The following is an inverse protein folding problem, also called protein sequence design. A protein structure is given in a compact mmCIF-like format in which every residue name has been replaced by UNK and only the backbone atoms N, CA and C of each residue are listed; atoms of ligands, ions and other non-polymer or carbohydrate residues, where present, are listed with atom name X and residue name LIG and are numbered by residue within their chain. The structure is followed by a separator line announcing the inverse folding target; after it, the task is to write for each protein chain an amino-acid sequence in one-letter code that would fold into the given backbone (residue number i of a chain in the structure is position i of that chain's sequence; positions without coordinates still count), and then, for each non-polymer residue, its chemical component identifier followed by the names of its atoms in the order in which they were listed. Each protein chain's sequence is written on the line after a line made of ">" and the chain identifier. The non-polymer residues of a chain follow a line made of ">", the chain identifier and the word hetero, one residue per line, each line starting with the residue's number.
data_IF_273229489039
#
_entry.id   IF_273229489039
#
_cell.length_a   1.000
_cell.length_b   1.000
_cell.length_c   1.000
_cell.angle_alpha   90.00
_cell.angle_beta   90.00
_cell.angle_gamma   90.00
#
_symmetry.space_group_name_H-M   'P 1'
#
loop_
_entity.id
_entity.type
_entity.pdbx_description
1 polymer ?
#
# COMPACT_ATOMS: atom_id res chain seq x y z
N UNK A 1 -10.17 19.92 -5.03
CA UNK A 1 -11.23 19.60 -3.68
C UNK A 1 -10.40 18.37 -3.21
N UNK A 2 -10.11 18.69 -1.60
CA UNK A 2 -9.66 17.67 -1.06
C UNK A 2 -10.40 16.20 -0.74
N UNK A 3 -9.77 15.22 -1.63
CA UNK A 3 -10.29 13.96 -1.44
C UNK A 3 -10.43 13.24 0.09
N UNK A 4 -9.68 12.79 0.74
CA UNK A 4 -9.14 13.07 2.39
C UNK A 4 -10.45 13.51 3.07
N UNK A 5 -10.84 14.76 2.90
CA UNK A 5 -12.25 15.76 3.55
C UNK A 5 -13.37 15.00 2.71
N UNK A 6 -13.42 14.88 1.51
CA UNK A 6 -14.61 13.91 0.76
C UNK A 6 -14.71 12.52 1.10
N UNK A 7 -13.89 11.95 0.94
CA UNK A 7 -14.17 10.42 1.25
C UNK A 7 -14.69 10.07 3.58
N UNK A 8 -14.25 10.95 4.09
CA UNK A 8 -14.24 10.95 5.29
C UNK A 8 -15.36 11.51 6.03
N UNK A 9 -15.90 13.16 5.55
CA UNK A 9 -17.00 14.05 6.04
C UNK A 9 -17.88 14.00 4.55
N UNK A 10 -17.37 14.36 3.27
CA UNK A 10 -18.45 14.76 2.47
C UNK A 10 -19.50 14.03 2.40
N UNK A 11 -18.95 12.50 2.04
CA UNK A 11 -19.74 11.78 1.45
C UNK A 11 -21.28 11.17 2.98
N UNK A 12 -21.10 11.47 4.05
CA UNK A 12 -21.91 11.31 5.33
C UNK A 12 -22.72 13.06 5.85
N UNK A 13 -21.99 14.05 5.19
CA UNK A 13 -22.39 15.36 5.52
C UNK A 13 -24.11 15.49 5.02
N UNK A 14 -24.82 14.87 4.48
CA UNK A 14 -26.22 14.95 4.58
C UNK A 14 -26.75 13.53 5.47
N UNK A 15 -25.78 12.51 6.33
CA UNK A 15 -26.52 12.12 7.28
C UNK A 15 -26.46 13.86 8.20
N UNK A 16 -28.09 13.21 9.25
CA UNK A 16 -27.03 13.99 10.61
C UNK A 16 -27.64 13.31 11.57
N UNK A 17 -27.75 14.11 12.94
CA UNK A 17 -27.45 13.21 14.10
C UNK A 17 -28.83 12.24 14.25
N UNK A 18 -30.06 12.64 13.71
CA UNK A 18 -31.17 11.62 13.94
C UNK A 18 -31.28 10.55 12.82
N UNK A 19 -30.82 10.92 11.74
CA UNK A 19 -29.81 8.85 10.91
C UNK A 19 -29.43 8.43 11.41
N UNK A 20 -28.10 8.90 12.16
CA UNK A 20 -27.19 8.16 12.75
C UNK A 20 -28.06 7.13 13.71
N UNK A 21 -28.62 8.12 14.71
CA UNK A 21 -29.66 7.36 15.88
C UNK A 21 -30.72 6.63 15.60
N UNK A 22 -31.42 6.54 14.26
CA UNK A 22 -32.05 5.56 13.55
C UNK A 22 -31.29 4.12 12.91
N UNK A 23 -29.91 4.40 12.65
CA UNK A 23 -29.16 3.34 12.36
C UNK A 23 -28.80 2.49 13.50
N UNK A 24 -28.67 3.08 14.71
CA UNK A 24 -28.45 2.18 16.25
C UNK A 24 -29.86 1.83 16.63
N UNK A 25 -30.65 2.31 16.36
CA UNK A 25 -32.21 1.96 16.78
C UNK A 25 -32.77 0.73 16.61
N UNK A 26 -32.13 -0.29 15.73
CA UNK A 26 -32.90 -1.21 15.83
C UNK A 26 -34.26 -1.92 15.26
N UNK A 27 -34.72 -0.37 14.48
CA UNK A 27 -36.09 -0.56 13.25
C UNK A 27 -35.58 -0.68 12.47
N UNK A 28 -35.93 -2.01 12.13
CA UNK A 28 -35.44 -2.26 10.11
C UNK A 28 -36.60 -0.76 9.70
N UNK A 29 -37.38 -0.44 9.47
CA UNK A 29 -37.75 0.50 8.93
C UNK A 29 -36.97 1.94 8.73
N UNK A 30 -36.59 2.42 9.88
CA UNK A 30 -35.98 3.52 9.67
C UNK A 30 -34.85 3.61 9.19
N UNK A 31 -34.11 2.28 9.47
CA UNK A 31 -32.46 1.63 9.13
C UNK A 31 -32.79 1.33 7.31
N UNK A 32 -34.15 1.49 6.88
CA UNK A 32 -33.92 1.01 5.34
C UNK A 32 -34.37 2.47 5.05
N UNK A 33 -35.39 3.25 5.66
CA UNK A 33 -35.18 4.53 5.54
C UNK A 33 -33.54 5.61 5.33
N UNK A 34 -32.92 5.49 6.41
CA UNK A 34 -31.51 6.11 6.28
C UNK A 34 -30.82 5.61 4.60
N UNK A 35 -30.65 4.07 4.62
CA UNK A 35 -29.89 3.43 3.48
C UNK A 35 -30.54 3.57 2.18
N UNK A 36 -31.70 4.38 1.65
CA UNK A 36 -32.27 4.76 0.33
C UNK A 36 -32.01 5.61 0.54
N UNK A 37 -32.18 6.37 1.55
CA UNK A 37 -31.22 8.00 1.15
C UNK A 37 -29.60 8.07 1.17
N UNK A 38 -28.82 7.18 1.69
CA UNK A 38 -27.26 7.05 1.41
C UNK A 38 -27.35 6.16 0.26
N UNK A 39 -27.86 5.82 -0.46
CA UNK A 39 -27.52 4.88 -1.90
C UNK A 39 -27.81 5.79 -2.95
N UNK A 40 -28.49 6.87 -2.84
CA UNK A 40 -28.56 8.10 -3.94
C UNK A 40 -27.11 9.10 -3.48
N UNK A 41 -26.83 9.11 -2.64
CA UNK A 41 -24.95 10.06 -2.78
C UNK A 41 -24.03 9.22 -2.95
N UNK A 42 -24.45 7.86 -2.58
CA UNK A 42 -23.00 6.82 -3.11
C UNK A 42 -22.75 6.30 -4.33
N UNK A 43 -24.39 6.66 -5.25
CA UNK A 43 -24.10 6.75 -6.57
C UNK A 43 -23.23 7.36 -7.38
N UNK A 44 -23.43 8.89 -7.34
CA UNK A 44 -22.56 9.93 -7.73
C UNK A 44 -20.73 9.83 -7.37
N UNK A 45 -20.56 9.13 -5.74
CA UNK A 45 -19.30 9.38 -5.50
C UNK A 45 -18.05 9.17 -5.72
N UNK A 46 -18.21 7.96 -7.00
CA UNK A 46 -17.16 7.96 -7.82
C UNK A 46 -16.51 8.51 -8.76
N UNK A 47 -17.43 9.27 -8.88
CA UNK A 47 -17.59 10.50 -9.87
C UNK A 47 -16.98 11.97 -9.50
N UNK A 48 -17.46 11.84 -8.26
CA UNK A 48 -16.68 12.96 -7.90
C UNK A 48 -15.03 12.70 -7.05
N UNK A 49 -14.81 11.65 -7.02
CA UNK A 49 -13.75 11.41 -6.06
C UNK A 49 -12.70 11.14 -7.82
N UNK A 50 -13.28 10.97 -9.03
CA UNK A 50 -11.97 10.90 -10.22
C UNK A 50 -11.95 12.29 -10.68
N UNK A 51 -12.11 13.58 -9.94
CA UNK A 51 -11.79 14.87 -10.66
C UNK A 51 -10.54 14.75 -10.03
N UNK A 52 -10.20 16.22 -11.43
CA UNK A 52 -9.11 16.04 -11.60
C UNK A 52 -8.82 17.04 -10.46
N UNK A 53 -7.68 16.72 -9.76
CA UNK A 53 -6.87 18.33 -8.79
C UNK A 53 -5.38 18.57 -9.34
N UNK A 54 -5.12 20.04 -9.20
CA UNK A 54 -3.79 20.38 -9.80
C UNK A 54 -2.67 19.93 -8.61
N UNK A 55 -1.58 19.47 -9.14
CA UNK A 55 -0.25 19.04 -8.33
C UNK A 55 1.16 19.91 -8.58
N UNK A 56 1.22 20.72 -7.31
CA UNK A 56 2.73 21.75 -7.85
C UNK A 56 3.71 21.05 -6.99
N UNK A 57 4.76 20.69 -7.85
CA UNK A 57 6.14 20.19 -7.15
C UNK A 57 7.21 21.12 -6.51
N UNK A 58 7.80 21.04 -5.52
CA UNK A 58 8.66 21.70 -4.83
C UNK A 58 10.09 20.81 -5.03
N UNK A 59 11.42 21.35 -5.29
CA UNK A 59 12.13 20.33 -5.45
C UNK A 59 13.33 20.97 -4.01
N UNK A 60 13.86 20.06 -2.83
CA UNK A 60 14.49 20.35 -2.03
C UNK A 60 15.61 19.70 -2.23
N UNK A 61 16.87 19.95 -2.04
CA UNK A 61 18.13 19.55 -2.19
C UNK A 61 18.90 19.51 -1.08
N UNK A 62 19.80 18.23 -0.58
CA UNK A 62 20.14 18.32 0.73
C UNK A 62 21.36 17.37 0.43
N UNK A 63 22.63 17.74 1.13
CA UNK A 63 23.91 17.99 0.68
C UNK A 63 24.41 16.52 0.88
N UNK A 64 24.00 15.54 1.99
CA UNK A 64 24.77 14.04 2.22
C UNK A 64 23.63 13.44 1.58
N UNK A 65 22.44 13.29 1.20
CA UNK A 65 21.81 12.56 0.60
C UNK A 65 21.70 12.70 -0.62
N UNK A 66 21.24 12.01 -1.95
CA UNK A 66 20.62 11.90 -3.55
C UNK A 66 19.26 11.47 -3.65
N UNK A 67 18.50 12.56 -4.02
CA UNK A 67 16.81 12.13 -4.39
C UNK A 67 17.12 11.00 -4.96
N UNK A 68 16.57 10.09 -5.53
CA UNK A 68 16.62 8.81 -6.03
C UNK A 68 14.75 8.79 -6.34
N UNK A 69 14.17 8.79 -7.36
CA UNK A 69 13.04 8.46 -8.10
C UNK A 69 13.00 7.70 -9.79
N UNK A 70 11.80 6.80 -9.26
CA UNK A 70 11.25 6.52 -9.91
C UNK A 70 9.49 5.96 -10.22
N UNK A 71 9.03 5.52 -11.52
CA UNK A 71 7.55 5.59 -11.91
C UNK A 71 7.34 4.52 -12.02
N UNK A 72 6.16 3.39 -11.33
CA UNK A 72 5.66 2.31 -11.53
C UNK A 72 3.81 2.54 -11.95
N UNK A 73 3.96 1.86 -12.66
CA UNK A 73 1.85 1.53 -13.18
C UNK A 73 1.70 0.43 -12.00
N UNK A 74 0.38 0.29 -10.90
CA UNK A 74 -0.63 -0.64 -10.55
C UNK A 74 -1.00 -1.84 -12.23
N UNK A 75 -1.08 -2.67 -11.44
CA UNK A 75 -1.42 -4.03 -12.37
C UNK A 75 -2.72 -4.21 -12.51
N UNK A 76 -3.74 -4.76 -12.94
CA UNK A 76 -4.96 -5.62 -12.57
C UNK A 76 -4.33 -6.55 -11.53
N UNK A 77 -5.38 -7.14 -10.65
CA UNK A 77 -6.54 -6.45 -10.36
C UNK A 77 -7.03 -4.61 -10.01
N UNK A 78 -5.29 -3.75 -9.40
CA UNK A 78 -5.73 -2.75 -8.84
C UNK A 78 -4.89 -2.85 -7.63
N UNK A 79 -4.84 -2.11 -6.94
CA UNK A 79 -4.22 -1.84 -5.30
C UNK A 79 -5.43 -1.48 -4.35
N UNK A 80 -5.02 -2.06 -3.25
CA UNK A 80 -5.34 -2.57 -2.07
C UNK A 80 -4.70 -1.77 -1.08
N UNK A 81 -4.86 -0.66 -0.60
CA UNK A 81 -4.59 0.32 0.83
C UNK A 81 -5.36 0.57 1.64
N UNK A 82 -5.27 1.12 3.04
CA UNK A 82 -6.12 1.01 4.15
C UNK A 82 -7.24 0.51 4.21
N UNK A 83 -6.82 -1.38 4.49
CA UNK A 83 -7.65 -2.01 5.05
C UNK A 83 -8.03 -1.99 6.62
N UNK A 84 -6.63 -1.81 6.95
CA UNK A 84 -6.78 -1.80 8.67
C UNK A 84 -7.22 -0.06 8.89
N UNK A 85 -7.50 0.54 8.36
CA UNK A 85 -8.34 1.37 8.56
C UNK A 85 -10.20 1.60 8.95
N UNK A 86 -10.46 0.63 9.31
CA UNK A 86 -12.06 0.84 9.79
C UNK A 86 -12.91 2.58 9.09
N UNK A 87 -13.46 2.11 8.33
CA UNK A 87 -14.70 3.26 7.95
C UNK A 87 -16.19 2.54 7.94
N UNK A 88 -16.30 1.91 8.48
CA UNK A 88 -17.61 0.98 8.20
C UNK A 88 -18.47 1.38 9.84
N UNK A 89 -19.91 2.01 9.19
CA UNK A 89 -20.64 2.72 9.98
C UNK A 89 -21.92 1.07 10.04
N UNK A 90 -21.90 0.71 11.10
CA UNK A 90 -22.75 -0.21 11.26
C UNK A 90 -24.06 -0.52 10.70
N UNK A 91 -24.97 -1.32 9.80
CA UNK A 91 -25.79 -1.35 9.43
C UNK A 91 -26.37 -0.62 7.99
N UNK A 92 -25.44 0.42 7.64
CA UNK A 92 -25.41 0.99 6.93
C UNK A 92 -24.94 0.52 5.80
N UNK A 93 -25.46 0.43 4.25
CA UNK A 93 -25.12 -0.58 3.09
C UNK A 93 -24.48 0.76 2.21
N UNK A 94 -24.18 0.65 1.36
CA UNK A 94 -23.42 0.86 0.11
C UNK A 94 -22.22 1.72 0.80
N UNK A 95 -21.84 1.70 1.55
CA UNK A 95 -20.81 2.69 2.28
C UNK A 95 -19.48 1.48 1.91
N UNK A 96 -18.08 2.43 1.67
CA UNK A 96 -16.95 1.60 1.83
C UNK A 96 -16.49 1.10 3.48
N UNK A 97 -16.02 0.46 3.00
CA UNK A 97 -15.44 -0.47 4.68
C UNK A 97 -14.29 -0.27 4.85
N UNK A 98 -13.38 -0.07 4.02
CA UNK A 98 -11.76 0.18 4.51
C UNK A 98 -11.66 1.74 4.23
N UNK A 99 -10.90 2.32 4.56
CA UNK A 99 -10.25 3.52 5.25
C UNK A 99 -9.00 3.96 4.00
N UNK A 100 -8.89 4.94 3.52
CA UNK A 100 -7.49 4.93 2.72
C UNK A 100 -6.68 6.29 3.44
N UNK A 101 -5.43 6.00 3.20
CA UNK A 101 -4.58 7.09 3.68
C UNK A 101 -4.21 8.31 2.76
N UNK A 102 -4.44 9.44 2.71
CA UNK A 102 -4.38 10.62 2.36
C UNK A 102 -3.62 11.63 2.32
N UNK A 103 -3.21 12.13 1.40
CA UNK A 103 -1.82 13.00 1.78
C UNK A 103 -2.83 14.44 1.95
N UNK A 104 -2.42 15.20 3.17
CA UNK A 104 -3.19 16.31 3.70
C UNK A 104 -3.06 17.54 3.05
N UNK A 105 -2.03 17.65 1.84
CA UNK A 105 -1.66 19.24 0.63
C UNK A 105 -2.60 18.62 -0.45
N UNK A 106 -2.32 17.63 -1.17
CA UNK A 106 -2.77 17.32 -2.15
C UNK A 106 -4.53 16.51 -1.95
N UNK A 107 -5.01 16.31 -1.22
CA UNK A 107 -5.98 15.55 -1.10
C UNK A 107 -5.86 14.18 -1.76
N UNK A 108 -4.83 13.52 -2.52
CA UNK A 108 -4.82 12.22 -3.25
C UNK A 108 -4.12 11.24 -2.20
N UNK A 109 -4.94 9.79 -2.21
CA UNK A 109 -4.59 8.84 -1.62
C UNK A 109 -2.88 8.36 -2.11
N UNK A 110 -2.06 8.24 -0.49
CA UNK A 110 -0.78 7.71 -0.77
C UNK A 110 -0.37 6.68 -0.23
N UNK A 111 0.89 5.77 -1.18
CA UNK A 111 1.71 4.58 0.18
C UNK A 111 2.46 5.28 0.89
N UNK A 112 2.82 5.14 2.29
CA UNK A 112 3.25 5.36 3.69
C UNK A 112 4.46 5.15 2.93
N UNK A 113 5.68 6.16 3.08
CA UNK A 113 7.33 5.69 2.97
C UNK A 113 7.49 4.58 4.45
N UNK A 114 6.69 4.66 5.32
CA UNK A 114 7.00 3.48 6.21
C UNK A 114 6.47 2.19 6.05
N UNK A 115 5.32 2.22 5.13
CA UNK A 115 4.81 0.72 4.20
C UNK A 115 5.48 0.24 3.65
N UNK A 116 6.16 1.31 2.38
CA UNK A 116 7.27 0.78 1.81
C UNK A 116 8.65 0.31 2.88
N UNK A 117 9.03 0.78 3.10
CA UNK A 117 10.26 0.68 4.01
C UNK A 117 10.05 -0.78 4.79
N UNK A 118 9.10 -0.99 5.43
CA UNK A 118 8.50 -2.05 5.38
C UNK A 118 8.29 -3.76 4.35
N UNK A 119 7.64 -3.17 3.40
CA UNK A 119 7.42 -4.34 2.48
C UNK A 119 9.06 -4.83 2.24
N UNK A 120 10.01 -3.79 1.78
CA UNK A 120 11.58 -3.76 1.60
C UNK A 120 11.64 -4.47 2.18
N UNK A 121 11.85 -4.00 3.64
CA UNK A 121 12.50 -4.77 4.68
C UNK A 121 12.05 -6.23 5.16
N UNK A 122 11.22 -6.54 4.58
CA UNK A 122 10.76 -7.80 5.14
C UNK A 122 10.71 -8.57 3.95
N UNK A 123 11.76 -8.81 2.78
CA UNK A 123 12.47 -9.29 1.99
C UNK A 123 14.07 -9.66 2.67
N UNK A 124 14.54 -8.65 3.55
CA UNK A 124 15.39 -9.59 4.07
C UNK A 124 15.49 -10.79 5.09
N UNK A 125 16.44 -11.69 4.91
CA UNK A 125 16.28 -12.42 6.47
C UNK A 125 16.75 -11.61 7.55
N UNK A 126 16.26 -12.35 8.93
CA UNK A 126 16.86 -11.95 10.31
C UNK A 126 17.75 -12.55 10.55
N UNK A 127 18.98 -11.93 11.27
CA UNK A 127 19.89 -12.21 12.18
C UNK A 127 19.60 -13.74 13.05
N UNK A 128 20.87 -14.70 12.93
CA UNK A 128 20.56 -15.92 14.12
C UNK A 128 19.93 -15.40 15.49
N UNK A 129 20.72 -14.50 15.78
CA UNK A 129 20.13 -13.50 17.34
C UNK A 129 18.91 -13.29 17.28
N UNK A 130 18.78 -12.31 16.46
CA UNK A 130 16.78 -11.96 15.54
C UNK A 130 16.15 -13.27 16.09
N UNK A 131 16.44 -14.12 15.23
CA UNK A 131 15.47 -15.25 15.39
C UNK A 131 15.23 -16.15 16.79
N UNK A 132 16.56 -16.70 17.28
CA UNK A 132 16.69 -16.84 18.94
C UNK A 132 15.57 -15.92 18.93
N UNK A 133 15.61 -14.68 19.81
CA UNK A 133 15.00 -14.10 20.32
C UNK A 133 13.08 -14.28 19.85
N UNK A 134 13.02 -14.19 18.10
CA UNK A 134 11.56 -14.43 18.34
C UNK A 134 11.07 -15.63 18.54
N UNK A 135 11.81 -16.66 18.38
CA UNK A 135 11.64 -18.16 18.52
C UNK A 135 10.87 -18.15 20.30
N UNK A 136 11.98 -17.38 20.73
CA UNK A 136 11.31 -17.28 22.98
C UNK A 136 9.92 -17.20 23.28
N UNK A 137 9.22 -16.55 21.86
CA UNK A 137 7.68 -16.18 22.43
C UNK A 137 6.92 -17.09 21.39
N UNK A 138 7.07 -18.37 20.95
CA UNK A 138 6.73 -19.03 19.91
C UNK A 138 6.34 -20.12 20.51
N UNK A 139 5.19 -21.18 19.90
CA UNK A 139 5.38 -22.33 20.04
C UNK A 139 6.22 -23.47 19.11
N UNK A 140 6.32 -24.42 19.53
CA UNK A 140 7.02 -25.58 19.15
C UNK A 140 7.12 -25.49 17.33
N UNK A 141 5.96 -25.68 16.86
CA UNK A 141 5.16 -25.87 15.54
C UNK A 141 5.53 -24.55 14.92
N UNK A 142 5.12 -22.93 15.60
CA UNK A 142 5.31 -21.68 14.61
C UNK A 142 7.37 -21.30 15.10
N UNK A 143 8.13 -22.11 15.30
CA UNK A 143 9.32 -22.17 15.53
C UNK A 143 9.69 -23.00 13.73
N UNK A 144 9.64 -23.96 14.15
CA UNK A 144 9.87 -24.26 13.32
C UNK A 144 9.28 -23.54 11.62
N UNK A 145 8.18 -22.97 11.54
CA UNK A 145 8.00 -22.08 10.30
C UNK A 145 9.00 -21.02 10.18
N UNK A 146 8.59 -20.45 11.50
CA UNK A 146 9.70 -19.23 11.46
C UNK A 146 10.91 -19.34 10.51
N UNK A 147 11.71 -20.62 11.30
CA UNK A 147 13.51 -21.17 10.59
C UNK A 147 13.37 -21.24 9.09
N UNK A 148 12.11 -21.79 8.24
CA UNK A 148 11.84 -22.15 7.40
C UNK A 148 12.12 -21.22 6.50
N UNK A 149 10.99 -20.45 6.91
CA UNK A 149 10.85 -18.80 6.16
C UNK A 149 12.24 -17.84 5.77
N UNK A 150 12.74 -18.05 7.65
CA UNK A 150 13.91 -17.27 7.43
C UNK A 150 15.16 -17.65 6.47
N UNK A 151 15.65 -19.08 6.41
CA UNK A 151 16.21 -19.50 5.62
C UNK A 151 15.52 -19.65 4.17
N UNK A 152 14.30 -19.37 3.40
CA UNK A 152 13.84 -18.97 1.98
C UNK A 152 14.12 -17.65 1.89
N UNK A 153 14.14 -17.03 3.12
CA UNK A 153 14.65 -15.80 2.66
C UNK A 153 16.12 -14.83 2.61
N UNK A 154 16.68 -16.03 3.20
CA UNK A 154 18.11 -15.56 3.26
C UNK A 154 18.55 -16.15 1.87
N UNK A 155 17.81 -17.55 1.05
CA UNK A 155 18.55 -17.73 -0.97
C UNK A 155 17.93 -16.63 -1.36
N UNK A 156 16.12 -16.31 -1.05
CA UNK A 156 16.03 -15.54 -2.28
C UNK A 156 16.48 -14.29 -2.49
N UNK A 157 17.06 -13.25 -1.45
CA UNK A 157 17.64 -12.15 -0.89
C UNK A 157 19.09 -11.89 -1.75
N UNK A 158 19.71 -13.64 -1.45
CA UNK A 158 21.33 -13.78 -2.35
C UNK A 158 21.09 -13.91 -3.73
N UNK A 159 20.06 -14.77 -4.09
CA UNK A 159 19.53 -15.16 -5.43
C UNK A 159 19.20 -13.71 -6.21
N UNK A 160 18.36 -12.90 -5.25
CA UNK A 160 18.00 -11.90 -6.17
C UNK A 160 19.32 -10.36 -6.17
N UNK A 161 20.18 -10.29 -5.51
CA UNK A 161 21.37 -9.77 -5.46
C UNK A 161 22.29 -10.15 -6.41
N UNK A 162 22.28 -11.08 -5.91
CA UNK A 162 23.56 -12.03 -7.55
C UNK A 162 23.13 -11.72 -9.18
N UNK A 163 21.50 -12.21 -9.09
CA UNK A 163 20.68 -11.51 -10.37
C UNK A 163 21.19 -10.27 -11.09
N UNK A 164 20.84 -8.99 -9.93
CA UNK A 164 20.62 -7.85 -10.86
C UNK A 164 22.07 -7.34 -10.34
N UNK A 165 23.54 -7.81 -9.82
CA UNK A 165 24.58 -7.55 -10.06
C UNK A 165 25.29 -7.82 -10.15
N UNK A 166 25.24 -9.92 -10.81
CA UNK A 166 26.13 -10.55 -11.12
C UNK A 166 27.43 -10.33 -10.47
N UNK A 167 27.09 -10.47 -8.99
CA UNK A 167 28.49 -10.48 -8.01
C UNK A 167 28.03 -11.83 -6.91
N UNK A 168 28.91 -12.27 -6.38
CA UNK A 168 28.41 -13.59 -4.95
C UNK A 168 28.14 -12.67 -3.62
N UNK A 169 27.38 -12.76 -2.71
CA UNK A 169 27.63 -11.88 -1.78
C UNK A 169 27.28 -13.09 -0.39
N UNK A 170 27.81 -13.00 0.38
CA UNK A 170 27.79 -13.54 1.56
C UNK A 170 26.83 -13.29 2.43
N UNK A 171 26.07 -14.20 3.56
CA UNK A 171 25.25 -13.87 4.23
C UNK A 171 25.28 -12.66 5.30
N UNK A 172 26.24 -12.89 5.21
CA UNK A 172 27.12 -11.42 6.41
C UNK A 172 26.93 -10.30 5.48
N UNK A 173 27.09 -10.45 4.58
CA UNK A 173 26.97 -9.11 3.38
C UNK A 173 25.49 -8.47 3.22
N UNK A 174 24.72 -9.89 3.09
CA UNK A 174 23.24 -9.63 3.09
C UNK A 174 22.57 -8.44 4.88
N UNK A 175 23.30 -9.34 5.91
CA UNK A 175 22.79 -8.82 6.92
C UNK A 175 23.57 -7.15 7.31
N UNK A 176 24.71 -7.12 7.17
CA UNK A 176 25.19 -5.45 7.13
C UNK A 176 24.49 -4.52 6.28
N UNK A 177 23.74 -5.35 5.05
CA UNK A 177 23.34 -4.40 4.29
C UNK A 177 22.06 -4.21 4.40
N UNK A 178 21.32 -4.91 5.02
CA UNK A 178 20.07 -4.57 5.61
C UNK A 178 20.03 -3.37 6.80
N UNK A 179 21.05 -3.98 7.63
CA UNK A 179 20.80 -2.94 9.16
C UNK A 179 21.49 -1.82 8.38
N UNK A 180 22.45 -1.46 7.77
CA UNK A 180 22.89 -0.12 7.48
C UNK A 180 21.62 0.39 6.63
N UNK A 181 20.74 -0.12 5.65
CA UNK A 181 20.07 0.75 5.33
C UNK A 181 19.01 1.27 5.95
N UNK A 182 18.21 0.09 6.95
CA UNK A 182 17.05 0.49 7.69
C UNK A 182 17.34 1.18 9.05
N UNK A 183 18.74 1.20 9.63
CA UNK A 183 18.72 1.79 10.87
C UNK A 183 19.07 3.18 10.52
N UNK A 184 18.19 4.05 9.84
CA UNK A 184 18.03 5.53 10.09
C UNK A 184 19.47 6.04 8.90
N UNK A 185 19.65 5.35 7.73
CA UNK A 185 20.45 5.49 7.14
C UNK A 185 19.66 6.42 5.73
N UNK A 186 18.99 5.33 5.44
CA UNK A 186 18.18 5.84 3.74
C UNK A 186 16.91 6.38 3.98
N UNK A 187 16.34 6.85 3.56
CA UNK A 187 14.87 7.59 4.04
C UNK A 187 13.86 7.38 2.62
N UNK A 188 13.32 6.47 3.05
CA UNK A 188 12.02 6.07 2.38
C UNK A 188 10.85 7.57 2.52
N UNK A 189 10.30 8.07 1.37
CA UNK A 189 9.16 8.76 1.29
C UNK A 189 8.00 7.71 0.98
N UNK A 190 6.82 9.13 1.09
CA UNK A 190 5.81 8.81 0.49
C UNK A 190 6.00 8.41 -0.61
N UNK A 191 5.24 7.64 -1.42
CA UNK A 191 4.77 7.45 -2.71
C UNK A 191 3.48 8.27 -3.14
N UNK A 192 3.64 9.26 -4.29
CA UNK A 192 2.39 9.56 -4.78
C UNK A 192 2.03 9.59 -5.82
N UNK A 193 0.97 9.71 -6.29
CA UNK A 193 0.08 9.47 -7.28
C UNK A 193 0.59 10.76 -8.61
N UNK A 194 0.70 10.43 -9.82
CA UNK A 194 1.20 11.49 -10.83
C UNK A 194 -0.29 12.06 -11.56
N UNK A 195 -0.61 11.23 -11.56
CA UNK A 195 -2.36 11.32 -12.50
C UNK A 195 -3.73 10.96 -11.61
N UNK A 196 -4.06 12.12 -11.04
CA UNK A 196 -5.63 11.51 -10.60
C UNK A 196 -6.58 11.77 -11.39
N UNK A 197 -6.55 11.28 -12.76
CA UNK A 197 -7.69 10.76 -13.66
C UNK A 197 -8.02 9.53 -13.18
N UNK A 198 -9.02 9.30 -13.28
CA UNK A 198 -9.65 7.89 -13.16
C UNK A 198 -8.79 7.37 -12.23
N UNK A 199 -8.62 7.61 -11.14
CA UNK A 199 -7.75 6.87 -9.84
C UNK A 199 -8.22 5.72 -9.10
N UNK A 200 -9.72 5.76 -9.29
CA UNK A 200 -10.85 4.91 -8.00
C UNK A 200 -11.58 3.97 -8.23
N UNK A 201 -12.05 2.30 -8.22
CA UNK A 201 -12.64 2.04 -8.57
C UNK A 201 -13.21 1.33 -7.49
N UNK A 202 -14.57 0.74 -7.38
CA UNK A 202 -15.25 -0.17 -6.09
C UNK A 202 -14.68 -1.76 -6.39
N UNK A 203 -14.56 -2.44 -5.70
CA UNK A 203 -14.37 -3.77 -5.38
C UNK A 203 -15.33 -4.32 -4.83
N UNK A 204 -15.65 -5.83 -4.62
CA UNK A 204 -16.70 -6.21 -3.85
C UNK A 204 -16.08 -7.33 -3.19
N UNK A 205 -16.02 -7.85 -2.21
CA UNK A 205 -15.49 -9.26 -1.66
C UNK A 205 -16.78 -9.81 -0.65
N UNK A 206 -17.04 -11.13 -0.66
CA UNK A 206 -18.61 -11.41 -0.97
C UNK A 206 -17.79 -12.60 0.22
N UNK A 207 -17.51 -12.47 2.15
CA UNK A 207 -17.06 -13.15 3.00
C UNK A 207 -18.53 -14.42 3.16
N UNK A 208 -17.74 -15.23 3.11
CA UNK A 208 -18.94 -16.43 3.38
C UNK A 208 -18.88 -17.28 4.57
N UNK A 209 -19.48 -16.76 5.55
CA UNK A 209 -19.67 -17.14 6.86
C UNK A 209 -20.26 -18.35 7.19
N UNK A 210 -20.26 -19.06 6.35
CA UNK A 210 -21.04 -20.93 6.42
C UNK A 210 -21.80 -20.65 4.70
N UNK A 211 -21.56 -22.63 4.10
CA UNK A 211 -22.09 -22.83 3.06
C UNK A 211 -23.15 -22.44 2.81
N UNK A 212 -24.06 -22.17 3.28
CA UNK A 212 -26.05 -22.20 2.86
C UNK A 212 -26.14 -20.74 3.29
N UNK A 213 -25.24 -19.83 3.83
CA UNK A 213 -25.71 -18.26 3.84
C UNK A 213 -25.80 -17.58 2.77
N UNK A 214 -26.30 -17.02 1.85
CA UNK A 214 -26.44 -15.80 0.84
C UNK A 214 -25.22 -14.99 1.72
N UNK A 215 -23.87 -14.67 0.87
CA UNK A 215 -22.95 -13.81 0.99
C UNK A 215 -23.46 -12.26 1.14
N UNK A 216 -23.31 -11.31 1.92
CA UNK A 216 -23.23 -9.68 1.97
C UNK A 216 -22.16 -9.76 1.43
N UNK A 217 -22.28 -8.78 0.07
CA UNK A 217 -20.98 -8.15 -0.59
C UNK A 217 -20.74 -6.79 0.15
N UNK A 218 -19.37 -7.05 0.17
CA UNK A 218 -18.52 -6.14 0.85
C UNK A 218 -17.80 -5.03 0.36
N UNK A 219 -18.29 -3.89 0.13
CA UNK A 219 -18.13 -2.55 -0.68
C UNK A 219 -16.57 -2.30 -0.41
N UNK A 220 -15.64 -1.96 -1.33
CA UNK A 220 -14.08 -1.50 -0.86
C UNK A 220 -13.83 -0.75 -2.09
N UNK A 221 -13.03 0.68 -1.63
CA UNK A 221 -12.71 1.61 -2.52
C UNK A 221 -11.23 0.99 -2.61
N UNK A 222 -11.17 0.98 -3.87
CA UNK A 222 -9.93 0.67 -4.63
C UNK A 222 -9.14 1.11 -6.04
N UNK A 223 -7.62 1.39 -5.68
CA UNK A 223 -6.86 1.88 -6.94
C UNK A 223 -7.29 0.92 -8.03
N UNK A 224 -7.33 1.65 -9.20
CA UNK A 224 -7.11 1.39 -10.57
C UNK A 224 -5.91 0.25 -10.73
N UNK A 225 -5.86 -0.65 -11.80
CA UNK A 225 -4.78 -0.83 -12.60
C UNK A 225 -4.40 0.00 -13.44
N UNK A 226 -2.92 0.62 -14.01
CA UNK A 226 -2.77 1.24 -14.76
C UNK A 226 -2.19 2.92 -13.68
N UNK A 227 -2.45 3.28 -12.80
CA UNK A 227 -2.66 4.16 -11.83
C UNK A 227 -0.73 4.17 -11.70
N UNK A 228 -0.39 5.57 -12.20
CA UNK A 228 1.06 5.98 -12.02
C UNK A 228 1.54 6.40 -10.59
N UNK A 229 2.17 5.65 -9.80
CA UNK A 229 2.75 6.26 -8.48
C UNK A 229 4.39 6.64 -8.91
N UNK A 230 4.97 7.78 -7.97
CA UNK A 230 6.32 8.13 -7.70
C UNK A 230 6.68 7.87 -6.83
N UNK A 231 7.75 6.89 -6.63
CA UNK A 231 8.60 6.42 -5.61
C UNK A 231 9.62 7.10 -5.26
N UNK A 232 9.42 8.12 -4.48
CA UNK A 232 10.96 8.96 -4.17
C UNK A 232 11.95 7.89 -2.77
N UNK A 233 12.75 8.20 -2.33
CA UNK A 233 13.79 7.64 -1.68
C UNK A 233 15.28 8.68 -1.29
N UNK A 234 15.70 9.21 -0.30
CA UNK A 234 16.98 10.05 0.05
C UNK A 234 17.56 8.61 0.62
N UNK A 235 19.06 8.83 -0.49
CA UNK A 235 20.16 7.72 -0.43
C UNK A 235 20.66 8.44 0.02
N UNK A 236 21.59 7.88 1.09
CA UNK A 236 23.04 8.35 1.28
C UNK A 236 23.82 8.01 0.74
N UNK A 237 24.86 9.44 0.13
CA UNK A 237 25.73 8.73 -0.71
C UNK A 237 26.60 8.43 -0.13
N UNK A 238 27.52 7.78 0.57
CA UNK A 238 28.53 7.35 1.41
C UNK A 238 27.71 6.55 2.65
N UNK A 239 27.20 5.91 2.38
CA UNK A 239 26.98 4.28 3.47
C UNK A 239 27.55 3.50 2.75
N UNK A 240 28.87 2.95 3.96
CA UNK A 240 29.36 1.93 3.81
C UNK A 240 28.86 0.94 3.82
N UNK A 241 28.45 0.35 2.84
CA UNK A 241 27.57 -0.72 2.26
C UNK A 241 28.72 -1.07 0.94
N UNK A 242 28.25 -2.22 -0.11
CA UNK A 242 28.87 -2.92 -1.14
C UNK A 242 28.11 -2.34 -1.97
N UNK A 243 27.12 -1.35 -1.91
CA UNK A 243 26.23 -1.08 -3.04
C UNK A 243 26.03 0.51 -2.93
N UNK A 244 26.51 0.65 -4.12
CA UNK A 244 25.99 2.47 -4.47
C UNK A 244 24.42 2.85 -4.50
N UNK A 245 24.21 4.25 -4.46
CA UNK A 245 22.87 4.79 -4.29
C UNK A 245 22.15 3.86 -5.24
N UNK A 246 22.41 3.90 -6.93
CA UNK A 246 21.96 3.54 -8.02
C UNK A 246 21.52 2.15 -7.21
N UNK A 247 22.25 1.42 -7.41
CA UNK A 247 22.29 -0.17 -7.04
C UNK A 247 21.14 -0.17 -6.02
N UNK A 248 21.18 0.62 -5.41
CA UNK A 248 20.41 0.30 -3.70
C UNK A 248 19.08 0.57 -4.55
N UNK A 249 18.99 2.04 -5.32
CA UNK A 249 17.55 2.51 -5.92
C UNK A 249 17.08 0.93 -6.85
N UNK A 250 17.74 0.42 -7.42
CA UNK A 250 17.38 -0.37 -8.61
C UNK A 250 17.23 -1.90 -7.46
N UNK A 251 17.53 -2.15 -6.49
CA UNK A 251 17.29 -3.30 -5.55
C UNK A 251 16.09 -2.92 -4.97
N UNK A 252 15.53 -1.23 -4.03
CA UNK A 252 14.43 -1.50 -3.92
C UNK A 252 13.08 -0.94 -5.30
N UNK A 253 13.41 -0.74 -6.57
CA UNK A 253 12.58 -1.36 -7.41
C UNK A 253 12.46 -2.49 -7.70
N UNK A 254 13.10 -3.20 -7.88
CA UNK A 254 12.50 -4.81 -7.78
C UNK A 254 12.30 -5.95 -7.12
N UNK A 255 12.41 -5.23 -5.68
CA UNK A 255 11.94 -5.55 -4.73
C UNK A 255 10.43 -5.38 -4.86
N UNK A 256 9.99 -4.12 -5.26
CA UNK A 256 8.22 -3.21 -5.09
C UNK A 256 8.19 -4.30 -6.79
N UNK A 257 8.33 -4.49 -7.49
CA UNK A 257 8.12 -5.16 -8.68
C UNK A 257 7.93 -6.56 -8.23
N UNK A 258 8.46 -7.51 -7.47
CA UNK A 258 8.97 -8.41 -7.60
C UNK A 258 7.31 -9.18 -6.32
N UNK A 259 7.62 -8.27 -5.44
CA UNK A 259 6.44 -8.54 -4.05
C UNK A 259 5.09 -7.52 -4.20
N UNK A 260 4.93 -6.60 -4.83
CA UNK A 260 4.24 -5.68 -4.50
C UNK A 260 3.97 -5.14 -3.53
N UNK A 261 2.85 -4.47 -3.03
CA UNK A 261 2.66 -3.46 -1.29
C UNK A 261 1.46 -3.11 -1.40
N UNK A 262 0.47 -3.12 0.10
CA UNK A 262 -0.51 -3.09 0.55
C UNK A 262 -1.42 -4.53 0.62
N UNK A 263 -2.59 -4.52 0.45
CA UNK A 263 -3.05 -6.00 0.82
C UNK A 263 -3.34 -6.63 0.32
N UNK A 264 -3.48 -7.77 0.10
CA UNK A 264 -4.07 -8.78 -0.25
C UNK A 264 -3.25 -9.13 -1.45
N UNK A 265 -1.62 -9.02 -1.18
CA UNK A 265 -0.78 -9.29 -2.71
C UNK A 265 -0.99 -11.08 -2.45
N UNK A 266 -1.03 -12.16 -2.18
CA UNK A 266 -1.44 -13.25 -2.66
C UNK A 266 -2.67 -13.40 -3.60
N UNK A 267 -4.09 -12.54 -3.44
CA UNK A 267 -4.65 -12.48 -4.73
C UNK A 267 -4.26 -11.22 -5.79
N UNK A 268 -3.15 -11.04 -5.87
CA UNK A 268 -2.26 -10.21 -6.89
C UNK A 268 -2.90 -9.04 -6.73
N UNK A 269 -3.65 -8.01 -5.63
CA UNK A 269 -3.17 -6.80 -5.52
C UNK A 269 -2.29 -6.48 -5.32
N UNK A 270 -2.16 -4.96 -5.41
CA UNK A 270 -0.77 -4.00 -4.89
C UNK A 270 0.32 -4.62 -6.26
N UNK A 271 0.64 -5.43 -6.91
CA UNK A 271 1.59 -5.61 -8.20
C UNK A 271 1.71 -4.76 -8.92
N UNK A 272 2.73 -3.96 -9.77
CA UNK A 272 3.50 -3.00 -10.17
C UNK A 272 3.94 -3.29 -11.40
N UNK A 273 4.09 -2.54 -12.64
CA UNK A 273 4.92 -2.91 -13.76
C UNK A 273 5.81 -1.17 -13.91
N UNK A 274 6.79 -1.80 -14.85
CA UNK A 274 7.38 -0.23 -15.24
C UNK A 274 6.51 0.56 -16.34
N UNK A 275 6.68 1.38 -16.44
CA UNK A 275 5.56 2.09 -17.02
C UNK A 275 6.21 2.48 -18.63
N UNK A 276 5.42 1.64 -19.30
CA UNK A 276 5.61 1.66 -20.35
C UNK A 276 5.73 3.00 -21.62
N UNK A 277 6.84 3.50 -21.90
CA UNK A 277 7.16 4.65 -22.91
C UNK A 277 6.16 4.20 -24.12
N UNK A 278 4.94 4.85 -24.04
CA UNK A 278 4.58 4.86 -25.43
C UNK A 278 5.41 5.16 -26.57
N UNK A 279 5.60 4.08 -27.06
CA UNK A 279 6.44 4.66 -28.60
C UNK A 279 5.63 5.45 -29.15
N UNK A 280 6.29 6.85 -29.45
CA UNK A 280 6.40 7.90 -30.76
C UNK A 280 6.16 7.45 -32.16
N UNK A 281 4.88 6.98 -32.07
CA UNK A 281 3.99 6.44 -33.60
C UNK A 281 3.96 7.75 -34.16
N UNK A 282 5.52 8.05 -35.28
CA UNK A 282 5.63 8.69 -36.20
C UNK A 282 4.75 7.82 -37.55
#
# INVERSE_FOLDING_TARGET
>A
MNLGYFYFKGMYKSLDSEDFLDLISGDDRKINRVNEKFKNIAKNFLNELNKEIKIENKKVSLSQYELVEFILSTKEPGFLIGTGYHHEIPRLKEQFINGFEFDYTTGLPKIPGSSIKGAIRDVFPLSDEEIDEKLKKLSKDEKFVVKELNEGSKEETISLLKNLFNKQYSLDDVLALRDKIFNNSDIFLDAEIIDNKNVFKEEFFTPHKSKFENPVPLKFLTIKGGVKFRFRFLLLKNLDVFLSVNERAQLYKQIILLNGLGAKTNLNFGRFEDVKTEGNSN
#
